data_IF_092360661885
#
_entry.id   IF_092360661885
#
_cell.length_a   1.000
_cell.length_b   1.000
_cell.length_c   1.000
_cell.angle_alpha   90.00
_cell.angle_beta   90.00
_cell.angle_gamma   90.00
#
_symmetry.space_group_name_H-M   'P 1'
#
loop_
_entity.id
_entity.type
_entity.pdbx_description
1 polymer ?
#
# COMPACT_ATOMS: atom_id res chain seq x y z
N UNK A 1 -44.48 0.33 -36.34
CA UNK A 1 -42.88 0.47 -36.87
C UNK A 1 -42.19 0.18 -35.38
N UNK A 2 -41.98 -0.50 -34.42
CA UNK A 2 -41.53 -0.49 -33.25
C UNK A 2 -40.87 -1.77 -32.70
N UNK A 3 -41.17 -3.01 -33.25
CA UNK A 3 -40.78 -4.40 -32.89
C UNK A 3 -39.11 -4.14 -32.86
N UNK A 4 -38.71 -3.54 -34.32
CA UNK A 4 -36.96 -3.98 -34.59
C UNK A 4 -36.58 -2.86 -33.69
N UNK A 5 -37.07 -1.85 -33.27
CA UNK A 5 -36.41 -0.38 -32.73
C UNK A 5 -36.12 -1.34 -31.27
N UNK A 6 -37.20 -1.42 -30.41
CA UNK A 6 -36.96 -2.12 -29.19
C UNK A 6 -35.95 -2.72 -29.05
N UNK A 7 -35.91 -3.98 -30.00
CA UNK A 7 -35.23 -5.19 -30.05
C UNK A 7 -33.77 -4.61 -30.28
N UNK A 8 -33.21 -3.48 -30.84
CA UNK A 8 -32.17 -2.83 -31.26
C UNK A 8 -31.49 -2.13 -29.95
N UNK A 9 -32.38 -1.50 -29.16
CA UNK A 9 -31.95 -1.13 -27.62
C UNK A 9 -31.83 -2.04 -26.32
N UNK A 10 -32.59 -3.29 -26.68
CA UNK A 10 -32.35 -3.95 -25.81
C UNK A 10 -31.03 -4.94 -26.40
N UNK A 11 -30.69 -5.16 -27.27
CA UNK A 11 -29.57 -5.78 -27.62
C UNK A 11 -27.96 -5.45 -26.96
N UNK A 12 -28.38 -3.63 -27.51
CA UNK A 12 -27.45 -2.62 -26.92
C UNK A 12 -27.15 -2.92 -25.96
N UNK A 13 -28.35 -2.72 -24.51
CA UNK A 13 -28.11 -2.96 -23.15
C UNK A 13 -27.67 -4.20 -22.91
N UNK A 14 -28.09 -5.38 -23.49
CA UNK A 14 -27.29 -6.94 -23.06
C UNK A 14 -25.63 -6.86 -23.45
N UNK A 15 -25.15 -6.30 -24.54
CA UNK A 15 -23.73 -5.49 -24.74
C UNK A 15 -23.02 -4.99 -23.80
N UNK A 16 -24.15 -3.88 -23.32
CA UNK A 16 -23.36 -3.15 -22.01
C UNK A 16 -23.18 -3.74 -20.91
N UNK A 17 -24.00 -4.51 -20.25
CA UNK A 17 -24.16 -5.74 -19.64
C UNK A 17 -23.05 -6.72 -19.11
N UNK A 18 -23.07 -7.27 -20.77
CA UNK A 18 -21.74 -7.75 -20.58
C UNK A 18 -19.91 -7.76 -20.79
N UNK A 19 -20.26 -6.18 -21.03
CA UNK A 19 -19.05 -5.21 -21.24
C UNK A 19 -18.49 -5.53 -19.81
N UNK A 20 -19.44 -4.48 -18.74
CA UNK A 20 -19.79 -4.77 -17.22
C UNK A 20 -19.75 -5.94 -16.52
N UNK A 21 -19.79 -7.04 -17.21
CA UNK A 21 -19.42 -8.39 -16.46
C UNK A 21 -17.77 -8.67 -16.49
N UNK A 22 -17.37 -8.15 -17.81
CA UNK A 22 -16.08 -8.92 -18.22
C UNK A 22 -15.09 -8.21 -17.42
N UNK A 23 -15.12 -6.05 -17.35
CA UNK A 23 -14.58 -5.92 -17.13
C UNK A 23 -14.20 -6.29 -15.00
N UNK A 24 -15.67 -5.96 -14.13
CA UNK A 24 -15.61 -6.79 -13.02
C UNK A 24 -14.92 -8.02 -12.79
N UNK A 25 -14.73 -9.14 -13.82
CA UNK A 25 -14.26 -10.69 -13.47
C UNK A 25 -12.94 -10.26 -13.44
N UNK A 26 -12.55 -9.15 -14.65
CA UNK A 26 -11.06 -8.87 -14.59
C UNK A 26 -9.96 -7.92 -13.63
N UNK A 27 -11.19 -7.53 -12.82
CA UNK A 27 -10.27 -6.78 -11.75
C UNK A 27 -10.36 -7.48 -10.77
N UNK A 28 -11.73 -8.54 -10.62
CA UNK A 28 -11.08 -9.68 -9.49
C UNK A 28 -9.82 -10.58 -9.23
N UNK A 29 -9.70 -10.88 -10.97
CA UNK A 29 -8.48 -11.88 -11.38
C UNK A 29 -7.43 -10.90 -11.19
N UNK A 30 -6.99 -9.42 -11.62
CA UNK A 30 -6.05 -8.78 -11.24
C UNK A 30 -5.97 -8.30 -9.04
N UNK A 31 -6.84 -8.27 -8.82
CA UNK A 31 -6.99 -8.03 -7.26
C UNK A 31 -6.10 -9.36 -6.89
N UNK A 32 -6.59 -10.62 -6.95
CA UNK A 32 -6.31 -12.18 -6.81
C UNK A 32 -4.97 -12.50 -6.98
N UNK A 33 -4.46 -11.96 -8.49
CA UNK A 33 -3.02 -11.93 -8.61
C UNK A 33 -2.43 -11.08 -7.21
N UNK A 34 -2.60 -9.98 -7.78
CA UNK A 34 -1.57 -8.67 -6.73
C UNK A 34 -1.54 -9.48 -4.94
N UNK A 35 -2.45 -9.86 -4.91
CA UNK A 35 -2.96 -10.52 -3.18
C UNK A 35 -2.32 -11.86 -3.13
N UNK A 36 -1.72 -12.43 -4.30
CA UNK A 36 -1.08 -14.14 -3.84
C UNK A 36 0.45 -13.26 -4.02
N UNK A 37 1.10 -12.43 -4.70
CA UNK A 37 2.39 -11.95 -4.47
C UNK A 37 2.77 -11.75 -3.00
N UNK A 38 3.81 -12.15 -2.72
CA UNK A 38 4.38 -11.88 -1.73
C UNK A 38 5.45 -11.17 -1.64
N UNK A 39 5.78 -10.22 -2.46
CA UNK A 39 6.83 -9.90 -2.70
C UNK A 39 6.52 -8.27 -2.91
N UNK A 40 6.34 -7.27 -1.89
CA UNK A 40 6.10 -5.46 -1.82
C UNK A 40 7.06 -4.82 -2.97
N UNK A 41 6.23 -4.81 -3.86
CA UNK A 41 6.81 -3.43 -5.02
C UNK A 41 5.77 -1.92 -4.74
N UNK A 42 7.18 -1.35 -5.00
CA UNK A 42 6.88 0.23 -4.88
C UNK A 42 6.56 0.94 -6.32
N UNK A 43 6.00 1.27 -6.51
CA UNK A 43 4.82 1.94 -7.64
C UNK A 43 5.97 3.16 -7.93
N UNK A 44 7.11 4.30 -7.44
CA UNK A 44 8.14 5.06 -7.59
C UNK A 44 9.10 4.63 -7.50
N UNK A 45 9.54 3.48 -6.68
CA UNK A 45 10.93 2.88 -6.12
C UNK A 45 11.03 4.01 -4.97
N UNK A 46 10.04 4.66 -4.11
CA UNK A 46 9.78 5.21 -3.28
C UNK A 46 9.14 4.81 -2.17
N UNK A 47 9.76 5.08 -1.47
CA UNK A 47 8.90 5.15 0.62
C UNK A 47 9.19 5.54 1.19
N UNK A 48 8.08 6.63 2.38
CA UNK A 48 8.60 7.17 2.96
C UNK A 48 7.46 7.23 4.50
N UNK A 49 7.82 7.85 5.43
CA UNK A 49 7.20 7.12 6.63
C UNK A 49 6.60 8.67 7.22
N UNK A 50 5.73 8.95 6.90
CA UNK A 50 4.70 10.42 7.91
C UNK A 50 4.35 10.35 8.97
N UNK A 51 4.95 11.29 9.95
CA UNK A 51 4.48 11.18 11.19
C UNK A 51 3.60 11.98 11.50
N UNK A 52 2.28 11.93 12.38
CA UNK A 52 1.43 12.65 12.59
C UNK A 52 0.94 12.35 13.95
N UNK A 53 0.97 13.80 14.73
CA UNK A 53 0.68 14.24 16.07
C UNK A 53 1.51 14.89 17.09
N UNK A 54 2.31 14.51 17.78
CA UNK A 54 3.01 15.16 18.88
C UNK A 54 4.35 14.80 18.24
N UNK A 55 4.63 15.64 17.39
CA UNK A 55 6.22 15.92 16.59
C UNK A 55 7.06 16.01 17.36
N UNK A 56 7.12 17.07 18.37
CA UNK A 56 8.11 17.45 19.11
C UNK A 56 8.93 16.45 20.32
N UNK A 57 8.04 15.29 19.96
CA UNK A 57 8.50 14.17 20.90
C UNK A 57 9.54 13.34 20.05
N UNK A 58 10.00 13.38 18.67
CA UNK A 58 10.51 12.51 17.86
C UNK A 58 12.10 13.26 17.90
N UNK A 59 12.87 13.06 17.77
CA UNK A 59 14.29 12.54 17.96
C UNK A 59 15.02 12.18 16.60
N UNK A 60 15.09 12.56 15.50
CA UNK A 60 16.13 12.50 14.18
C UNK A 60 17.07 11.79 14.74
N UNK A 61 17.63 11.65 15.51
CA UNK A 61 19.02 10.89 16.07
C UNK A 61 18.32 9.49 16.91
N UNK A 62 17.34 9.39 17.29
CA UNK A 62 16.79 8.21 17.87
C UNK A 62 15.89 7.32 17.12
N UNK A 63 15.72 7.52 16.12
CA UNK A 63 14.81 7.12 14.91
C UNK A 63 15.13 5.83 14.62
N UNK A 64 14.95 4.89 14.69
CA UNK A 64 16.01 3.26 13.89
C UNK A 64 14.29 3.05 13.66
N UNK A 65 14.57 2.15 12.23
CA UNK A 65 13.57 1.56 11.52
C UNK A 65 14.37 0.05 11.53
N UNK A 66 13.78 -1.12 12.41
CA UNK A 66 14.46 -2.31 11.97
C UNK A 66 13.49 -3.04 11.30
N UNK A 67 14.09 -4.21 10.00
CA UNK A 67 13.13 -5.22 9.48
C UNK A 67 13.81 -6.51 10.07
N UNK A 68 12.16 -6.96 10.30
CA UNK A 68 12.04 -7.93 10.43
C UNK A 68 11.27 -8.80 9.85
N UNK A 69 11.97 -10.03 9.69
CA UNK A 69 11.85 -11.52 8.61
C UNK A 69 11.64 -12.61 10.08
N UNK A 70 10.63 -13.47 9.91
CA UNK A 70 10.11 -14.67 11.48
C UNK A 70 10.54 -14.34 12.48
N UNK A 71 10.43 -13.47 12.89
CA UNK A 71 10.66 -12.67 14.53
C UNK A 71 11.97 -12.24 14.70
N UNK A 72 13.20 -12.36 13.58
CA UNK A 72 14.53 -11.95 13.66
C UNK A 72 14.70 -10.71 12.71
N UNK A 73 15.01 -9.77 13.29
CA UNK A 73 15.89 -8.61 12.79
C UNK A 73 16.87 -9.09 11.74
N UNK A 74 16.43 -8.75 10.48
CA UNK A 74 17.28 -9.00 9.33
C UNK A 74 18.27 -7.87 8.81
N UNK A 75 17.93 -7.04 9.38
CA UNK A 75 18.19 -5.75 8.76
C UNK A 75 17.91 -4.04 9.59
N UNK A 76 19.01 -2.70 9.45
CA UNK A 76 18.78 -1.81 10.16
C UNK A 76 18.34 -1.11 8.82
N UNK A 77 17.42 -0.65 8.83
CA UNK A 77 17.28 0.29 7.28
C UNK A 77 18.14 1.24 6.99
N UNK A 78 17.99 1.68 6.61
CA UNK A 78 18.54 3.92 6.35
C UNK A 78 17.40 4.75 5.93
N UNK A 79 17.31 5.74 6.76
CA UNK A 79 16.39 6.87 6.27
C UNK A 79 17.17 8.43 6.48
N UNK A 80 16.23 9.12 5.38
CA UNK A 80 16.94 10.78 5.50
C UNK A 80 16.65 10.84 7.07
N UNK A 81 17.27 11.95 7.16
CA UNK A 81 16.79 13.15 8.33
C UNK A 81 15.57 13.28 8.44
N UNK A 82 14.77 13.28 9.43
CA UNK A 82 12.99 13.87 9.39
C UNK A 82 13.03 15.12 9.05
N UNK A 83 12.51 15.67 8.00
CA UNK A 83 12.15 16.71 7.94
C UNK A 83 10.73 16.89 7.48
N UNK A 84 10.11 17.81 7.54
CA UNK A 84 8.31 18.40 7.42
C UNK A 84 7.30 17.25 8.15
N UNK A 85 8.07 16.72 9.18
CA UNK A 85 7.06 14.88 9.73
C UNK A 85 7.44 14.37 9.24
N UNK A 86 8.28 13.53 7.71
CA UNK A 86 8.57 12.63 7.31
C UNK A 86 10.20 12.47 7.02
N UNK A 87 10.07 10.54 7.40
CA UNK A 87 11.65 10.59 6.63
C UNK A 87 11.59 9.29 5.46
N UNK A 88 11.97 9.54 4.36
CA UNK A 88 12.17 9.26 3.19
C UNK A 88 13.04 7.50 3.38
N UNK A 89 12.95 6.46 3.11
CA UNK A 89 13.88 5.34 2.93
C UNK A 89 14.77 5.78 1.69
N UNK A 90 16.20 5.88 2.39
CA UNK A 90 17.47 6.10 1.66
C UNK A 90 17.85 4.14 0.45
N UNK A 91 17.16 3.53 1.04
CA UNK A 91 17.81 2.75 0.40
C UNK A 91 16.13 1.71 0.58
N UNK A 92 15.06 1.04 -0.47
CA UNK A 92 14.00 0.54 -0.24
C UNK A 92 13.95 -0.53 0.26
N UNK A 93 13.58 -1.25 1.67
CA UNK A 93 13.63 -2.64 2.20
C UNK A 93 12.80 -3.55 1.09
N UNK A 94 13.10 -5.03 0.74
CA UNK A 94 13.09 -5.82 0.28
C UNK A 94 12.05 -6.67 0.92
N UNK A 95 10.84 -5.98 1.64
CA UNK A 95 9.36 -6.65 1.88
C UNK A 95 8.92 -7.35 1.51
N UNK A 96 8.36 -8.32 2.55
CA UNK A 96 7.19 -9.65 1.96
C UNK A 96 6.56 -9.64 2.91
N UNK A 97 4.59 -9.87 2.38
CA UNK A 97 3.88 -9.73 3.00
C UNK A 97 3.82 -10.37 4.80
N UNK A 98 4.36 -10.71 4.85
CA UNK A 98 4.57 -11.28 6.30
C UNK A 98 5.52 -10.80 6.66
N UNK A 99 6.34 -10.26 6.33
CA UNK A 99 7.44 -9.17 6.95
C UNK A 99 6.84 -8.14 7.95
N UNK A 100 8.08 -7.76 8.85
CA UNK A 100 7.18 -6.78 9.54
C UNK A 100 8.57 -5.17 9.80
N UNK A 101 7.53 -4.29 9.52
CA UNK A 101 9.18 -2.89 10.19
C UNK A 101 8.70 -2.35 11.51
N UNK A 102 9.63 -2.77 12.91
CA UNK A 102 9.56 -1.58 13.67
C UNK A 102 10.26 -0.58 13.82
N UNK A 103 9.49 0.51 13.77
CA UNK A 103 10.06 1.76 14.24
C UNK A 103 10.17 2.01 15.31
N UNK A 104 11.48 2.12 15.92
CA UNK A 104 11.63 2.71 17.55
C UNK A 104 11.78 4.30 17.32
N UNK A 105 11.25 4.35 18.42
CA UNK A 105 11.48 6.20 19.23
C UNK A 105 11.62 6.31 20.14
N UNK A 106 11.88 7.70 20.41
CA UNK A 106 12.56 7.82 21.77
C UNK A 106 11.94 7.49 23.31
N UNK A 107 12.82 7.03 24.02
CA UNK A 107 12.31 6.31 24.91
C UNK A 107 11.69 5.19 24.84
N UNK A 108 12.29 4.49 23.75
CA UNK A 108 11.93 2.69 23.42
C UNK A 108 10.73 2.69 22.90
N UNK A 109 9.60 3.64 23.10
CA UNK A 109 8.30 3.65 21.86
C UNK A 109 8.73 2.78 21.01
N UNK A 110 8.18 1.69 20.40
CA UNK A 110 8.03 0.94 19.17
C UNK A 110 6.59 1.01 18.75
N UNK A 111 6.97 1.56 17.44
CA UNK A 111 6.02 0.98 16.22
C UNK A 111 6.04 0.03 15.04
N UNK A 112 4.84 -1.22 15.37
CA UNK A 112 4.78 -2.11 14.46
C UNK A 112 3.94 -1.98 12.94
N UNK A 113 4.43 -2.01 11.85
CA UNK A 113 3.81 -2.18 10.96
C UNK A 113 3.98 -3.73 10.37
N UNK A 114 2.92 -4.54 9.66
CA UNK A 114 2.97 -5.37 9.49
C UNK A 114 2.35 -5.86 8.60
N UNK A 115 2.10 -6.94 7.77
CA UNK A 115 0.78 -7.56 6.60
C UNK A 115 0.72 -6.58 5.59
N UNK A 116 1.67 -6.39 5.18
CA UNK A 116 2.01 -5.78 4.18
C UNK A 116 1.58 -6.25 2.82
N UNK A 117 0.18 -5.68 1.99
CA UNK A 117 -0.54 -6.04 1.00
C UNK A 117 0.08 -5.58 -0.13
N UNK A 118 0.14 -5.65 -2.15
CA UNK A 118 0.17 -5.46 -2.67
C UNK A 118 -1.39 -5.45 -3.06
N UNK A 119 -1.78 -4.32 -4.04
CA UNK A 119 -3.16 -3.92 -4.82
C UNK A 119 -2.75 -3.59 -6.05
N UNK A 120 -3.81 -3.65 -6.83
CA UNK A 120 -4.24 -3.72 -8.24
C UNK A 120 -3.86 -2.18 -7.82
N UNK A 121 -3.31 -1.75 -9.18
CA UNK A 121 -2.77 -0.21 -9.30
C UNK A 121 -3.75 0.23 -11.41
N UNK A 122 -4.41 1.07 -11.49
CA UNK A 122 -5.23 1.59 -12.25
C UNK A 122 -4.38 3.24 -12.85
N UNK A 123 -4.32 3.13 -14.22
CA UNK A 123 -4.21 4.31 -15.35
C UNK A 123 -5.74 4.72 -15.85
N UNK A 124 -6.56 5.27 -15.22
CA UNK A 124 -8.33 5.02 -16.00
C UNK A 124 -8.44 3.36 -15.84
N UNK A 125 -8.70 2.76 -16.96
CA UNK A 125 -9.21 1.09 -16.83
C UNK A 125 -8.31 0.20 -17.01
N UNK A 126 -7.02 0.46 -17.57
CA UNK A 126 -5.93 0.01 -17.54
C UNK A 126 -5.05 -0.20 -16.51
N UNK A 127 -5.27 -1.65 -16.31
CA UNK A 127 -4.30 -2.03 -15.24
C UNK A 127 -2.88 -1.68 -15.51
N UNK A 128 -2.30 -1.29 -14.73
CA UNK A 128 -0.76 -0.99 -14.06
C UNK A 128 0.18 -1.81 -13.83
N UNK A 129 -0.42 -2.68 -12.93
CA UNK A 129 0.78 -3.60 -11.75
C UNK A 129 -0.06 -3.90 -10.12
N UNK A 130 0.63 -4.67 -10.12
CA UNK A 130 0.66 -4.87 -8.81
C UNK A 130 1.80 -3.86 -7.53
N UNK A 131 0.87 -3.22 -6.86
CA UNK A 131 1.98 -2.02 -5.92
C UNK A 131 1.54 -1.61 -4.49
N UNK A 132 2.20 -1.87 -3.55
CA UNK A 132 2.36 -1.70 -2.25
C UNK A 132 0.99 -0.58 -1.75
N UNK A 133 0.09 -1.10 -1.14
CA UNK A 133 -1.12 -0.60 -0.70
C UNK A 133 -1.27 -0.56 0.55
N UNK A 134 -1.87 -1.74 1.01
CA UNK A 134 -2.02 -1.32 2.76
C UNK A 134 -0.92 -1.98 3.69
N UNK A 135 -1.11 -1.61 4.52
CA UNK A 135 -0.41 -2.03 6.19
C UNK A 135 -1.27 -1.98 7.16
N UNK A 136 -0.60 -2.93 8.43
CA UNK A 136 -1.67 -3.16 9.48
C UNK A 136 -0.80 -2.30 10.49
N UNK A 137 -1.80 -1.01 11.17
CA UNK A 137 -0.89 -0.29 12.21
C UNK A 137 -2.13 -0.49 13.25
N UNK A 138 -1.44 -0.83 14.51
CA UNK A 138 -2.55 -1.04 15.80
C UNK A 138 -3.84 -2.05 15.63
N UNK A 139 -3.42 -3.24 14.95
CA UNK A 139 -4.64 -3.92 14.61
C UNK A 139 -5.57 -3.30 13.61
N UNK A 140 -5.36 -2.27 12.84
CA UNK A 140 -6.36 -1.93 11.78
C UNK A 140 -5.35 -1.60 10.28
N UNK A 141 -6.13 -1.98 9.62
CA UNK A 141 -5.56 -1.78 7.96
C UNK A 141 -5.62 -0.30 7.82
N UNK A 142 -4.39 0.06 7.26
CA UNK A 142 -4.14 1.32 6.43
C UNK A 142 -3.76 1.63 5.47
N UNK A 143 -4.18 2.46 4.63
CA UNK A 143 -3.53 2.56 3.44
C UNK A 143 -2.81 3.43 2.77
N UNK A 144 -1.66 3.65 1.91
CA UNK A 144 -0.83 4.29 2.00
C UNK A 144 -1.20 5.98 1.28
N UNK A 145 -0.79 7.36 1.85
CA UNK A 145 -1.25 8.23 0.97
C UNK A 145 0.00 8.20 0.05
N UNK A 146 -0.77 8.79 -1.28
CA UNK A 146 -0.27 9.23 -2.39
C UNK A 146 0.89 8.06 -3.02
N UNK A 147 -0.03 6.96 -2.44
CA UNK A 147 1.02 5.03 -2.74
C UNK A 147 2.32 5.31 -2.56
N UNK A 148 2.67 5.74 -2.06
CA UNK A 148 4.43 5.93 -1.45
C UNK A 148 4.54 6.30 0.13
N UNK A 149 3.10 6.66 0.92
CA UNK A 149 3.89 7.39 2.46
C UNK A 149 2.93 6.73 3.32
N UNK A 150 3.53 5.75 3.98
CA UNK A 150 3.43 5.56 5.47
C UNK A 150 2.75 6.38 6.43
N UNK A 151 1.79 6.56 7.12
CA UNK A 151 0.87 7.10 8.25
C UNK A 151 1.38 6.85 9.61
N UNK A 152 1.78 6.92 10.52
CA UNK A 152 2.63 6.72 11.65
C UNK A 152 1.84 7.58 12.70
N UNK A 153 1.19 7.39 14.13
CA UNK A 153 0.73 8.35 14.65
C UNK A 153 1.27 8.22 15.76
N UNK A 154 1.78 9.22 16.27
CA UNK A 154 2.61 9.61 18.06
C UNK A 154 1.76 10.25 18.79
N UNK A 155 1.76 9.56 19.75
CA UNK A 155 0.68 10.23 20.86
C UNK A 155 2.06 11.09 21.96
#
# INVERSE_FOLDING_TARGET
>A
MDILKLNKYFLFLIFLLLLSCNDKAKKIEETNLCNQDSNIHYRHNELSILFIGNINKLDNKKIELLHIRNNKIISRLSHSELKDDEIDFTILPELHTNDSLKIVLKNDKSIFLHNFKNGPDYGGQKFLGCFFQTYMLDGKEKGLIDRYKIIVYIE
#
